data_IF_193256187040
#
_entry.id   IF_193256187040
#
_cell.length_a   1.000
_cell.length_b   1.000
_cell.length_c   1.000
_cell.angle_alpha   90.00
_cell.angle_beta   90.00
_cell.angle_gamma   90.00
#
_symmetry.space_group_name_H-M   'P 1'
#
loop_
_entity.id
_entity.type
_entity.pdbx_description
1 polymer ?
#
# COMPACT_ATOMS: atom_id res chain seq x y z
N UNK A 1 -64.03 31.43 23.93
CA UNK A 1 -64.97 30.31 24.89
C UNK A 1 -64.68 28.95 24.82
N UNK A 2 -63.82 28.27 25.59
CA UNK A 2 -63.97 27.05 25.50
C UNK A 2 -64.84 26.16 25.13
N UNK A 3 -65.30 24.97 24.79
CA UNK A 3 -65.47 22.97 25.06
C UNK A 3 -64.89 22.44 24.45
N UNK A 4 -64.42 21.68 25.63
CA UNK A 4 -63.75 20.35 25.73
C UNK A 4 -65.04 19.00 25.72
N UNK A 5 -64.76 17.83 25.07
CA UNK A 5 -65.30 16.65 25.47
C UNK A 5 -64.89 15.85 24.53
N UNK A 6 -64.87 14.37 23.99
CA UNK A 6 -64.58 13.56 25.42
C UNK A 6 -63.49 12.41 24.34
N UNK A 7 -62.90 11.44 25.60
CA UNK A 7 -62.05 10.22 25.19
C UNK A 7 -63.02 9.30 24.61
N UNK A 8 -62.22 8.30 24.18
CA UNK A 8 -62.53 6.81 24.36
C UNK A 8 -61.72 6.32 23.38
N UNK A 9 -61.08 5.05 23.95
CA UNK A 9 -59.74 4.18 23.65
C UNK A 9 -60.47 3.04 22.85
N UNK A 10 -59.02 2.30 22.47
CA UNK A 10 -58.91 1.18 22.35
C UNK A 10 -57.82 0.63 21.72
N UNK A 11 -56.54 0.11 23.01
CA UNK A 11 -56.98 -1.12 23.39
C UNK A 11 -55.10 -1.80 22.13
N UNK A 12 -54.21 -1.73 22.94
CA UNK A 12 -53.10 -2.90 22.87
C UNK A 12 -52.64 -3.90 22.20
N UNK A 13 -51.91 -3.70 21.78
CA UNK A 13 -50.59 -4.86 21.44
C UNK A 13 -50.37 -5.16 19.76
N UNK A 14 -49.28 -4.60 19.66
CA UNK A 14 -47.75 -5.93 19.09
C UNK A 14 -46.21 -5.14 19.59
N UNK A 15 -45.79 -6.06 19.72
CA UNK A 15 -43.99 -5.40 20.04
C UNK A 15 -43.62 -5.51 18.76
N UNK A 16 -42.49 -4.40 18.40
CA UNK A 16 -41.45 -4.78 17.22
C UNK A 16 -40.27 -5.67 17.99
N UNK A 17 -40.95 -7.21 17.21
CA UNK A 17 -39.50 -7.77 17.68
C UNK A 17 -38.12 -7.59 17.07
N UNK A 18 -37.23 -7.83 18.43
CA UNK A 18 -35.47 -7.78 17.49
C UNK A 18 -35.38 -7.61 16.64
N UNK A 19 -34.45 -6.40 16.40
CA UNK A 19 -33.65 -6.33 14.96
C UNK A 19 -32.17 -6.22 16.00
N UNK A 20 -31.65 -7.19 16.96
CA UNK A 20 -30.29 -7.51 17.01
C UNK A 20 -29.60 -8.18 15.84
N UNK A 21 -29.15 -6.96 15.20
CA UNK A 21 -28.02 -7.01 14.63
C UNK A 21 -27.01 -7.58 14.84
N UNK A 22 -26.78 -8.78 14.95
CA UNK A 22 -25.08 -9.68 14.75
C UNK A 22 -24.70 -8.69 13.79
N UNK A 23 -23.63 -7.96 14.75
CA UNK A 23 -22.51 -7.27 13.62
C UNK A 23 -21.64 -8.46 13.41
N UNK A 24 -21.75 -9.62 12.77
CA UNK A 24 -20.77 -10.29 12.35
C UNK A 24 -19.44 -9.35 11.88
N UNK A 25 -18.62 -9.17 12.64
CA UNK A 25 -17.42 -8.62 12.25
C UNK A 25 -16.74 -9.29 11.33
N UNK A 26 -17.24 -8.79 10.09
CA UNK A 26 -16.50 -9.23 8.59
C UNK A 26 -15.57 -7.76 8.67
N UNK A 27 -14.33 -8.15 8.80
CA UNK A 27 -13.06 -7.84 8.41
C UNK A 27 -13.33 -7.32 6.57
N UNK A 28 -13.64 -6.00 6.63
CA UNK A 28 -13.32 -5.23 4.93
C UNK A 28 -12.79 -4.37 5.28
N UNK A 29 -11.53 -4.83 4.11
CA UNK A 29 -10.84 -3.61 4.97
C UNK A 29 -11.61 -2.21 4.53
N UNK A 30 -10.65 -1.10 5.34
CA UNK A 30 -11.51 0.32 5.32
C UNK A 30 -11.36 1.39 4.38
N UNK A 31 -12.38 1.38 3.25
CA UNK A 31 -12.41 2.57 2.47
C UNK A 31 -12.05 3.96 2.86
N UNK A 32 -10.81 4.63 2.22
CA UNK A 32 -10.20 5.66 3.05
C UNK A 32 -9.79 6.59 2.05
N UNK A 33 -9.92 8.16 1.96
CA UNK A 33 -9.54 8.69 1.35
C UNK A 33 -7.88 8.74 1.28
N UNK A 34 -7.13 9.10 0.27
CA UNK A 34 -5.56 9.35 -0.17
C UNK A 34 -5.03 10.12 0.72
N UNK A 35 -4.03 9.89 1.22
CA UNK A 35 -3.33 10.76 2.12
C UNK A 35 -2.91 12.30 1.62
N UNK A 36 -3.43 13.29 1.64
CA UNK A 36 -3.12 14.61 0.80
C UNK A 36 -1.89 14.84 1.23
N UNK A 37 -1.10 15.34 0.18
CA UNK A 37 0.33 16.69 -0.02
C UNK A 37 0.37 17.24 1.30
N UNK A 38 1.22 17.35 2.18
CA UNK A 38 1.55 17.87 2.76
C UNK A 38 2.38 19.12 2.43
N UNK A 39 1.89 20.60 2.22
CA UNK A 39 2.32 21.53 1.37
C UNK A 39 3.31 22.12 2.12
N UNK A 40 3.46 22.27 3.76
CA UNK A 40 4.51 22.71 4.17
C UNK A 40 5.94 22.11 4.43
N UNK A 41 5.82 21.21 3.97
CA UNK A 41 6.92 20.02 3.81
C UNK A 41 7.72 20.53 2.38
N UNK A 42 6.92 20.62 1.79
CA UNK A 42 7.57 20.54 0.06
C UNK A 42 8.79 21.08 -0.25
N UNK A 43 9.13 22.08 0.55
CA UNK A 43 10.33 23.04 -0.08
C UNK A 43 11.44 22.38 0.73
N UNK A 44 11.54 21.57 2.13
CA UNK A 44 12.72 21.38 2.98
C UNK A 44 12.51 19.52 2.27
N UNK A 45 11.15 18.96 1.55
CA UNK A 45 11.38 17.68 1.21
C UNK A 45 12.09 18.20 -0.39
N UNK A 46 12.07 19.09 -1.26
CA UNK A 46 12.83 19.44 -2.26
C UNK A 46 14.33 19.59 -2.17
N UNK A 47 14.51 19.92 -1.20
CA UNK A 47 16.30 20.05 -0.82
C UNK A 47 16.60 18.55 -0.55
N UNK A 48 16.05 17.83 0.53
CA UNK A 48 16.57 16.37 0.47
C UNK A 48 16.45 15.41 -1.11
N UNK A 49 15.27 15.96 -1.36
CA UNK A 49 15.48 15.38 -3.18
C UNK A 49 16.49 15.11 -3.94
N UNK A 50 16.67 16.82 -3.87
CA UNK A 50 17.93 17.30 -4.71
C UNK A 50 19.15 17.09 -4.68
N UNK A 51 19.27 16.43 -2.90
CA UNK A 51 20.80 16.77 -2.28
C UNK A 51 21.17 14.74 -2.91
N UNK A 52 19.77 13.99 -2.18
CA UNK A 52 20.02 12.92 -2.22
C UNK A 52 19.48 11.68 -3.26
N UNK A 53 18.58 12.18 -3.87
CA UNK A 53 17.72 10.97 -4.62
C UNK A 53 17.19 11.25 -6.17
N UNK A 54 17.76 12.37 -6.67
CA UNK A 54 18.17 13.11 -8.07
C UNK A 54 18.82 12.50 -8.74
N UNK A 55 20.20 11.79 -8.19
CA UNK A 55 20.95 11.09 -9.23
C UNK A 55 20.55 9.99 -9.25
N UNK A 56 19.26 9.14 -8.70
CA UNK A 56 19.06 7.97 -9.48
C UNK A 56 17.41 8.58 -10.09
N UNK A 57 16.88 8.86 -9.15
CA UNK A 57 15.10 9.25 -9.62
C UNK A 57 15.39 10.53 -10.34
N UNK A 58 16.19 11.75 -10.53
CA UNK A 58 16.03 12.30 -12.31
C UNK A 58 15.35 13.38 -11.67
N UNK A 59 15.15 14.50 -12.34
CA UNK A 59 14.89 16.06 -11.74
C UNK A 59 13.43 16.26 -12.03
N UNK A 60 12.25 15.27 -12.93
CA UNK A 60 11.40 15.45 -12.77
C UNK A 60 10.66 13.85 -12.27
N UNK A 61 11.41 13.04 -11.61
CA UNK A 61 10.94 11.93 -11.19
C UNK A 61 10.57 11.00 -12.00
N UNK A 62 11.06 10.92 -13.19
CA UNK A 62 10.92 9.85 -14.29
C UNK A 62 11.62 8.93 -13.96
N UNK A 63 13.03 8.58 -13.30
CA UNK A 63 13.71 7.48 -12.96
C UNK A 63 14.90 7.75 -14.45
N UNK A 64 15.58 8.90 -14.61
CA UNK A 64 16.30 9.51 -15.46
C UNK A 64 17.72 10.07 -14.94
N UNK A 65 17.65 9.69 -14.05
CA UNK A 65 18.71 10.29 -12.75
C UNK A 65 20.35 9.64 -13.33
N UNK A 66 21.40 10.93 -12.96
CA UNK A 66 22.40 10.34 -14.15
C UNK A 66 23.36 9.18 -13.93
N UNK A 67 22.79 8.38 -12.28
CA UNK A 67 23.08 6.94 -12.59
C UNK A 67 22.45 6.20 -13.14
N UNK A 68 21.21 6.11 -13.80
CA UNK A 68 19.84 5.35 -14.14
C UNK A 68 20.29 4.41 -14.98
N UNK A 69 21.50 4.51 -15.67
CA UNK A 69 21.72 3.56 -17.14
C UNK A 69 22.71 2.25 -15.90
N UNK A 70 22.90 2.85 -15.37
CA UNK A 70 24.47 1.58 -14.10
C UNK A 70 23.79 0.83 -13.43
N UNK A 71 22.54 1.05 -13.43
CA UNK A 71 21.63 -0.24 -12.65
C UNK A 71 20.73 -1.19 -13.31
N UNK A 72 20.77 -2.26 -12.70
CA UNK A 72 19.99 -3.52 -13.29
C UNK A 72 18.56 -2.80 -12.78
N UNK A 73 18.03 -2.74 -11.79
CA UNK A 73 16.55 -3.04 -11.42
C UNK A 73 16.48 -0.94 -11.82
N UNK A 74 15.93 -0.51 -13.25
CA UNK A 74 15.26 0.65 -13.00
C UNK A 74 15.12 1.62 -11.87
N UNK A 75 15.47 2.82 -11.59
CA UNK A 75 14.64 3.62 -10.25
C UNK A 75 13.45 3.84 -11.16
N UNK A 76 12.63 4.57 -9.87
CA UNK A 76 10.94 4.54 -10.23
C UNK A 76 10.31 5.36 -10.61
N UNK A 77 9.77 5.38 -11.64
CA UNK A 77 9.36 6.72 -12.37
C UNK A 77 8.14 6.97 -11.24
N UNK A 78 8.00 8.33 -10.93
CA UNK A 78 6.64 8.55 -9.90
C UNK A 78 5.37 9.26 -11.03
N UNK A 79 5.96 9.87 -11.91
CA UNK A 79 4.59 10.32 -12.80
C UNK A 79 4.01 9.61 -12.77
N UNK A 80 3.58 8.41 -12.97
CA UNK A 80 2.33 7.55 -12.65
C UNK A 80 1.46 7.07 -11.50
N UNK A 81 2.13 7.30 -10.47
CA UNK A 81 1.47 7.26 -8.79
C UNK A 81 1.37 5.78 -8.38
N UNK A 82 2.31 5.05 -9.48
CA UNK A 82 2.34 3.44 -9.59
C UNK A 82 3.59 3.10 -8.32
N UNK A 83 3.30 2.79 -7.40
CA UNK A 83 4.40 1.84 -6.41
C UNK A 83 4.07 1.09 -5.95
N UNK A 84 5.78 -0.48 -6.01
CA UNK A 84 5.39 -2.07 -5.37
C UNK A 84 4.80 -1.95 -4.46
N UNK A 85 5.53 -1.12 -3.66
CA UNK A 85 5.37 -1.63 -1.56
C UNK A 85 4.80 -0.98 -1.23
N UNK A 86 2.87 -1.71 -0.90
CA UNK A 86 1.57 -0.70 -0.35
C UNK A 86 0.85 -1.53 0.40
N UNK A 87 -0.10 -1.19 1.18
CA UNK A 87 -0.95 -2.03 1.72
C UNK A 87 -2.02 -1.62 1.38
N UNK A 88 -2.45 -1.00 0.20
CA UNK A 88 -3.65 -0.90 -0.96
C UNK A 88 -3.97 -2.12 -1.46
N UNK A 89 -4.90 -1.67 -2.34
CA UNK A 89 -5.55 -2.81 -3.20
C UNK A 89 -4.45 -2.92 -4.60
N UNK A 90 -4.39 -3.61 -5.31
CA UNK A 90 -3.96 -3.65 -6.86
C UNK A 90 -4.64 -2.21 -7.69
N UNK A 91 -3.55 -1.45 -8.27
CA UNK A 91 -3.96 -0.39 -8.72
C UNK A 91 -4.26 0.78 -7.96
N UNK A 92 -4.34 0.68 -6.58
CA UNK A 92 -4.43 2.01 -5.65
C UNK A 92 -3.18 2.81 -5.33
N UNK A 93 -3.13 4.31 -4.77
CA UNK A 93 -2.43 4.73 -4.49
C UNK A 93 -1.72 4.29 -3.15
N UNK A 94 -0.27 4.78 -2.69
CA UNK A 94 -0.06 4.16 -1.64
C UNK A 94 -0.41 4.94 -0.44
N UNK A 95 -0.71 4.96 0.83
CA UNK A 95 -0.58 5.74 1.97
C UNK A 95 0.82 6.26 2.20
N UNK A 96 1.25 7.42 3.00
CA UNK A 96 2.21 8.25 3.45
C UNK A 96 3.35 7.08 4.24
N UNK A 97 2.95 6.49 4.68
CA UNK A 97 3.52 5.00 6.12
C UNK A 97 3.89 4.20 4.90
N UNK A 98 3.45 3.82 3.59
CA UNK A 98 4.13 3.06 2.89
C UNK A 98 5.11 3.31 2.34
N UNK A 99 5.44 4.42 1.43
CA UNK A 99 5.97 5.38 1.01
C UNK A 99 7.42 5.92 1.78
N UNK A 100 7.22 6.28 3.08
CA UNK A 100 7.55 6.65 4.34
C UNK A 100 9.66 5.08 4.73
N UNK A 101 8.32 4.66 4.71
CA UNK A 101 9.03 2.83 5.06
C UNK A 101 9.89 2.50 3.34
N UNK A 102 9.32 2.83 2.74
CA UNK A 102 10.49 2.19 1.45
C UNK A 102 11.67 3.15 1.26
N UNK A 103 11.49 4.44 1.81
CA UNK A 103 12.68 5.19 2.13
C UNK A 103 13.65 4.97 3.36
N UNK A 104 12.84 4.74 4.41
CA UNK A 104 13.56 4.65 6.00
C UNK A 104 14.43 3.33 5.23
N UNK A 105 13.73 1.98 4.65
CA UNK A 105 14.08 0.85 5.14
C UNK A 105 15.30 0.52 3.21
N UNK A 106 14.89 1.42 3.09
CA UNK A 106 15.14 1.16 1.46
C UNK A 106 14.46 -0.18 0.86
N UNK A 107 15.22 -0.83 -0.33
CA UNK A 107 14.35 -1.81 -1.15
C UNK A 107 15.29 -2.77 -1.82
N UNK A 108 15.51 -3.65 -0.74
CA UNK A 108 16.48 -4.78 -0.74
C UNK A 108 16.25 -5.62 -2.17
N UNK A 109 17.77 -5.97 -2.64
CA UNK A 109 17.07 -6.56 -4.33
C UNK A 109 17.36 -5.35 -5.51
N UNK A 110 17.70 -3.80 -5.22
CA UNK A 110 17.73 -2.78 -5.60
C UNK A 110 18.75 -2.25 -5.21
N UNK A 111 19.23 -0.96 -6.43
CA UNK A 111 20.39 0.13 -5.59
C UNK A 111 19.76 1.06 -4.77
N UNK A 112 18.07 0.93 -4.36
CA UNK A 112 17.90 1.90 -3.41
C UNK A 112 17.89 1.75 -2.30
N UNK A 113 19.22 2.43 -1.13
CA UNK A 113 19.78 2.24 0.20
C UNK A 113 18.65 2.48 1.16
N UNK A 114 18.65 1.87 2.20
CA UNK A 114 17.94 2.44 3.29
C UNK A 114 18.77 4.02 3.80
N UNK A 115 17.70 4.89 4.25
CA UNK A 115 18.22 6.27 4.60
C UNK A 115 18.25 6.52 5.85
N UNK A 116 17.35 5.41 6.91
CA UNK A 116 17.34 5.39 8.20
C UNK A 116 18.98 5.54 8.75
N UNK A 117 19.17 6.49 9.89
CA UNK A 117 20.02 7.14 10.23
C UNK A 117 20.89 7.57 9.30
N UNK A 118 20.75 7.70 8.17
CA UNK A 118 21.34 9.07 6.89
C UNK A 118 20.59 9.82 7.27
N UNK A 119 19.37 10.79 7.10
CA UNK A 119 18.65 11.51 7.48
C UNK A 119 17.70 11.05 8.90
N UNK A 120 16.73 12.51 8.97
CA UNK A 120 16.25 13.04 10.32
C UNK A 120 14.49 12.21 9.68
N UNK A 121 14.05 11.37 10.64
CA UNK A 121 12.29 10.76 10.43
C UNK A 121 11.80 12.43 9.19
N UNK A 122 11.92 13.51 10.24
CA UNK A 122 11.09 14.46 9.36
C UNK A 122 11.54 14.84 8.09
N UNK A 123 13.19 14.58 7.89
CA UNK A 123 13.68 14.32 6.32
C UNK A 123 12.89 13.50 5.36
N UNK A 124 12.86 12.66 5.82
CA UNK A 124 12.19 11.23 5.35
C UNK A 124 10.76 11.72 5.28
N UNK A 125 9.74 11.87 5.77
CA UNK A 125 8.63 12.68 5.75
C UNK A 125 8.57 13.59 4.76
N UNK A 126 9.64 14.61 4.91
CA UNK A 126 9.42 15.90 3.60
C UNK A 126 9.97 15.19 2.35
N UNK A 127 10.52 14.48 2.17
CA UNK A 127 10.68 13.61 0.93
C UNK A 127 9.82 13.05 0.46
N UNK A 128 9.34 12.21 1.34
CA UNK A 128 7.93 11.40 1.03
C UNK A 128 7.19 12.23 0.29
N UNK A 129 6.54 13.72 0.97
CA UNK A 129 5.80 14.62 0.24
C UNK A 129 6.12 15.33 -1.08
N UNK A 130 7.34 15.67 -1.29
CA UNK A 130 8.19 16.04 -2.55
C UNK A 130 7.99 15.39 -3.66
N UNK A 131 7.72 13.87 -3.40
CA UNK A 131 8.03 12.49 -4.35
C UNK A 131 5.94 12.59 -4.68
N UNK A 132 5.49 12.74 -4.02
CA UNK A 132 3.89 12.99 -4.21
C UNK A 132 3.58 13.79 -5.06
N UNK A 133 4.27 14.96 -4.96
CA UNK A 133 4.31 16.07 -5.58
C UNK A 133 4.67 15.78 -7.25
N UNK A 134 5.76 15.20 -7.56
CA UNK A 134 5.81 14.81 -8.38
C UNK A 134 5.14 13.79 -9.48
N UNK A 135 3.96 13.13 -8.66
CA UNK A 135 2.79 12.16 -9.69
C UNK A 135 2.17 13.34 -10.72
N UNK A 136 1.69 12.91 -11.62
CA UNK A 136 0.92 13.71 -12.71
C UNK A 136 -0.48 13.12 -12.66
N UNK A 137 -0.04 11.51 -13.23
CA UNK A 137 -1.56 10.82 -13.98
C UNK A 137 -2.57 10.15 -12.57
N UNK A 138 -2.55 10.92 -11.77
CA UNK A 138 -2.79 11.00 -10.13
C UNK A 138 -2.92 11.69 -9.62
N UNK A 139 -4.08 12.02 -8.69
CA UNK A 139 -4.10 13.16 -7.87
C UNK A 139 -3.78 12.72 -6.22
N UNK A 140 -3.26 13.01 -5.07
CA UNK A 140 -3.25 12.65 -4.07
C UNK A 140 -4.28 13.31 -3.14
N UNK A 141 -4.49 14.53 -3.52
CA UNK A 141 -5.44 15.43 -3.14
C UNK A 141 -6.58 15.56 -3.50
N UNK A 142 -7.31 14.47 -4.43
CA UNK A 142 -8.63 14.00 -5.01
C UNK A 142 -9.49 13.41 -4.25
N UNK A 143 -10.53 13.40 -3.62
CA UNK A 143 -12.12 13.38 -2.40
C UNK A 143 -12.46 12.37 -3.05
N UNK A 144 -11.92 11.83 -4.31
CA UNK A 144 -13.06 10.62 -5.20
C UNK A 144 -11.74 9.87 -5.57
N UNK A 145 -10.53 9.73 -4.91
CA UNK A 145 -9.47 9.25 -4.96
C UNK A 145 -10.00 8.68 -3.51
N UNK A 146 -10.25 7.11 -3.57
CA UNK A 146 -10.39 6.11 -2.57
C UNK A 146 -9.49 5.48 -2.35
N UNK A 147 -9.13 4.31 -1.20
CA UNK A 147 -7.57 3.28 -1.16
C UNK A 147 -8.73 2.23 -0.13
N UNK A 148 -7.95 1.11 -0.34
CA UNK A 148 -8.76 0.19 0.65
C UNK A 148 -7.42 -0.39 0.96
N UNK A 149 -7.42 -0.07 2.35
CA UNK A 149 -6.68 -0.35 3.75
C UNK A 149 -6.21 -1.66 3.65
N UNK A 150 -5.59 -2.46 3.64
CA UNK A 150 -5.67 -4.01 3.78
C UNK A 150 -4.89 -4.30 4.60
N UNK A 151 -4.46 -3.61 5.57
CA UNK A 151 -3.56 -4.14 6.86
C UNK A 151 -4.46 -4.65 7.78
N UNK A 152 -5.83 -4.35 7.84
CA UNK A 152 -6.84 -4.98 8.81
C UNK A 152 -7.67 -5.95 8.16
N UNK A 153 -7.62 -6.29 7.07
CA UNK A 153 -7.54 -7.62 6.28
C UNK A 153 -6.55 -9.14 6.72
N UNK A 154 -5.15 -8.69 6.66
CA UNK A 154 -4.42 -9.46 6.60
C UNK A 154 -4.36 -10.52 7.88
N UNK A 155 -4.84 -9.27 9.17
CA UNK A 155 -4.61 -9.56 10.42
C UNK A 155 -2.80 -9.57 10.72
N UNK A 156 -3.40 -10.58 12.29
CA UNK A 156 -1.80 -10.76 12.48
C UNK A 156 -1.19 -11.82 11.78
N UNK A 157 0.09 -12.10 12.04
CA UNK A 157 0.98 -13.04 11.61
C UNK A 157 -0.28 -14.90 12.15
N UNK A 158 -0.64 -15.86 11.58
CA UNK A 158 -1.30 -16.22 12.54
C UNK A 158 -0.36 -17.65 12.79
N UNK A 159 0.54 -17.58 12.78
CA UNK A 159 1.75 -18.85 13.46
C UNK A 159 2.59 -18.12 14.13
N UNK A 160 2.60 -16.92 14.53
CA UNK A 160 3.34 -15.91 15.19
C UNK A 160 4.47 -15.99 15.37
N UNK A 161 5.14 -16.17 14.02
CA UNK A 161 6.61 -16.54 13.79
C UNK A 161 7.16 -15.33 13.62
N UNK A 162 8.63 -15.77 13.48
CA UNK A 162 9.83 -14.22 13.98
C UNK A 162 10.53 -14.87 12.96
N UNK A 163 11.44 -13.80 12.59
CA UNK A 163 12.57 -13.63 11.51
C UNK A 163 13.58 -14.89 12.01
N UNK A 164 13.66 -15.93 10.64
CA UNK A 164 13.18 -15.97 9.36
C UNK A 164 12.29 -17.22 9.56
N UNK A 165 11.11 -16.41 9.16
CA UNK A 165 10.08 -16.91 9.32
C UNK A 165 9.46 -18.06 8.52
N UNK A 166 10.65 -18.96 7.62
CA UNK A 166 9.79 -20.22 7.39
C UNK A 166 10.06 -21.32 8.47
N UNK A 167 11.33 -21.06 9.44
CA UNK A 167 11.43 -22.20 10.29
C UNK A 167 9.90 -22.41 11.39
N UNK A 168 9.52 -21.45 11.27
CA UNK A 168 8.04 -21.81 12.48
C UNK A 168 7.03 -22.07 11.79
N UNK A 169 6.95 -21.85 9.94
CA UNK A 169 5.60 -22.39 9.88
C UNK A 169 5.24 -24.04 9.93
N UNK A 170 4.46 -24.68 10.57
CA UNK A 170 3.95 -26.06 10.47
C UNK A 170 4.14 -26.44 8.91
N UNK A 171 4.51 -27.72 8.58
CA UNK A 171 4.71 -28.50 7.82
C UNK A 171 3.41 -28.86 6.38
N UNK A 172 2.34 -28.60 7.28
CA UNK A 172 0.63 -29.14 6.83
C UNK A 172 0.70 -27.83 6.01
N UNK A 173 0.91 -26.26 6.51
CA UNK A 173 0.96 -24.99 5.98
C UNK A 173 1.98 -24.68 4.36
N UNK A 174 2.85 -25.08 4.51
CA UNK A 174 3.96 -25.10 3.39
C UNK A 174 3.50 -26.12 2.73
N UNK A 175 2.96 -27.36 2.30
CA UNK A 175 2.78 -28.41 1.19
C UNK A 175 1.25 -27.95 0.76
N UNK A 176 0.64 -27.28 1.72
CA UNK A 176 -0.53 -26.68 1.07
C UNK A 176 -0.40 -25.10 0.03
N UNK A 177 0.67 -24.70 0.72
CA UNK A 177 1.18 -23.52 -0.11
C UNK A 177 1.90 -24.04 -1.49
N UNK A 178 2.66 -24.69 -1.41
CA UNK A 178 3.06 -25.50 -2.27
C UNK A 178 2.29 -25.49 -3.41
N UNK A 179 0.78 -26.17 -3.07
CA UNK A 179 0.34 -26.83 -4.27
C UNK A 179 -1.05 -25.30 -4.88
N UNK A 180 -0.80 -24.49 -4.04
CA UNK A 180 -1.14 -22.99 -4.39
C UNK A 180 -0.03 -22.50 -5.64
N UNK A 181 1.28 -22.58 -5.47
CA UNK A 181 2.05 -22.22 -6.50
C UNK A 181 2.03 -23.22 -7.46
N UNK A 182 1.78 -24.06 -7.85
CA UNK A 182 1.94 -25.29 -8.71
C UNK A 182 0.22 -24.48 -9.49
N UNK A 183 -0.67 -24.86 -8.87
CA UNK A 183 -1.64 -24.14 -9.21
C UNK A 183 -2.16 -22.91 -10.29
N UNK A 184 -1.57 -21.90 -9.41
CA UNK A 184 -1.04 -20.60 -10.09
C UNK A 184 0.07 -20.41 -11.24
N UNK A 185 0.50 -21.35 -10.98
CA UNK A 185 1.98 -20.91 -11.88
C UNK A 185 2.43 -20.55 -11.95
N UNK A 186 3.12 -19.88 -10.40
CA UNK A 186 3.87 -18.85 -9.91
C UNK A 186 5.88 -19.41 -10.15
N UNK A 187 5.87 -20.74 -10.66
CA UNK A 187 6.57 -21.21 -10.97
C UNK A 187 7.80 -20.93 -12.58
N UNK A 188 6.44 -20.45 -13.29
CA UNK A 188 7.02 -20.10 -14.73
C UNK A 188 7.37 -18.46 -14.81
N UNK A 189 7.57 -18.24 -13.69
CA UNK A 189 8.52 -16.82 -13.56
C UNK A 189 9.27 -17.04 -12.27
N UNK A 190 8.99 -17.46 -11.45
CA UNK A 190 9.78 -17.50 -9.80
C UNK A 190 10.64 -19.20 -9.83
N UNK A 191 10.65 -20.09 -10.81
CA UNK A 191 10.96 -20.85 -11.07
C UNK A 191 10.85 -22.35 -10.09
N UNK A 192 11.06 -23.29 -9.86
CA UNK A 192 10.57 -24.70 -9.44
C UNK A 192 10.75 -24.13 -8.12
N UNK A 193 12.25 -24.08 -7.68
CA UNK A 193 12.53 -23.54 -6.52
C UNK A 193 12.75 -21.71 -5.86
N UNK A 194 12.00 -21.35 -6.12
CA UNK A 194 12.06 -19.54 -6.43
C UNK A 194 12.88 -19.25 -6.57
N UNK A 195 14.00 -19.46 -7.43
CA UNK A 195 15.51 -19.02 -8.06
C UNK A 195 15.12 -17.26 -8.59
N UNK A 196 14.13 -17.37 -9.14
CA UNK A 196 13.86 -16.68 -10.49
C UNK A 196 14.58 -16.66 -11.51
N UNK A 197 14.71 -17.99 -11.76
CA UNK A 197 15.33 -19.10 -13.15
C UNK A 197 14.00 -19.34 -14.04
N UNK A 198 12.57 -19.30 -13.97
CA UNK A 198 11.79 -18.91 -14.82
C UNK A 198 11.96 -18.10 -16.32
N UNK A 199 10.95 -18.92 -17.09
CA UNK A 199 10.79 -18.25 -18.64
C UNK A 199 10.21 -17.60 -18.92
N UNK A 200 9.53 -15.96 -17.69
CA UNK A 200 8.80 -15.34 -18.32
C UNK A 200 8.23 -14.97 -19.50
N UNK A 201 7.26 -15.34 -20.25
CA UNK A 201 6.61 -14.43 -21.45
C UNK A 201 5.84 -12.94 -21.25
N UNK A 202 5.57 -12.90 -19.91
CA UNK A 202 4.70 -12.06 -19.63
C UNK A 202 5.63 -10.30 -20.05
N UNK A 203 4.99 -9.14 -20.06
CA UNK A 203 5.50 -8.13 -19.81
C UNK A 203 4.64 -7.35 -18.50
N UNK A 204 5.70 -6.50 -17.97
CA UNK A 204 4.54 -5.64 -16.84
C UNK A 204 4.01 -4.46 -17.11
N UNK A 205 3.47 -3.66 -16.47
CA UNK A 205 2.76 -2.30 -17.20
C UNK A 205 3.48 -1.40 -17.55
N UNK A 206 5.07 -1.08 -17.20
CA UNK A 206 5.38 -0.76 -18.44
C UNK A 206 6.69 -1.11 -19.76
N UNK A 207 5.71 -2.35 -19.94
CA UNK A 207 6.43 -3.58 -21.18
C UNK A 207 8.03 -3.82 -20.96
N UNK A 208 8.70 -3.98 -19.66
CA UNK A 208 9.68 -4.82 -19.48
C UNK A 208 9.52 -6.50 -19.26
N UNK A 209 9.75 -7.43 -19.88
CA UNK A 209 9.51 -9.03 -19.96
C UNK A 209 9.80 -9.34 -18.09
#
# INVERSE_FOLDING_TARGET
>A
MNIKIKARGKLRILLPLIFSVLLAGTAFGEERQADPIKQDLLEAGKKVYFKRCVWCHGVEGVGDGPSHDRLFTKPRNFIQGTFKIRWTDSGELPRDQDLINTVTNGLPGSAMPSWSGVISKDEIEAVVQFVKSLVQDREFDDEDETMLDTVTELGPNPWGSTAPYHLEIPQEAIDEGKKIMVANKCFECHGGEGRGDGNPTMKDDWGFP
#
